data_IF_893682003963
#
_entry.id   IF_893682003963
#
_cell.length_a   1.000
_cell.length_b   1.000
_cell.length_c   1.000
_cell.angle_alpha   90.00
_cell.angle_beta   90.00
_cell.angle_gamma   90.00
#
_symmetry.space_group_name_H-M   'P 1'
#
loop_
_entity.id
_entity.type
_entity.pdbx_description
1 polymer ?
#
# COMPACT_ATOMS: atom_id res chain seq x y z
N UNK A 1 -68.00 -37.99 -20.06
CA UNK A 1 -68.43 -36.55 -20.04
C UNK A 1 -68.07 -35.94 -18.71
N UNK A 2 -66.98 -35.02 -18.26
CA UNK A 2 -66.41 -33.80 -17.09
C UNK A 2 -66.17 -34.52 -16.10
N UNK A 3 -64.95 -34.98 -16.01
CA UNK A 3 -64.43 -34.81 -14.40
C UNK A 3 -63.98 -33.53 -14.21
N UNK A 4 -64.29 -33.35 -12.65
CA UNK A 4 -63.59 -31.86 -12.09
C UNK A 4 -62.01 -32.10 -11.60
N UNK A 5 -60.90 -31.43 -12.37
CA UNK A 5 -60.55 -31.16 -12.03
C UNK A 5 -59.94 -29.79 -10.83
N UNK A 6 -59.68 -29.77 -9.40
CA UNK A 6 -59.02 -28.63 -8.66
C UNK A 6 -58.06 -28.10 -8.99
N UNK A 7 -57.56 -26.67 -8.86
CA UNK A 7 -56.34 -25.95 -9.31
C UNK A 7 -55.75 -25.97 -7.83
N UNK A 8 -54.35 -26.75 -8.54
CA UNK A 8 -53.05 -26.31 -7.40
C UNK A 8 -52.87 -25.25 -6.60
N UNK A 9 -52.58 -24.82 -5.58
CA UNK A 9 -52.08 -24.12 -5.09
C UNK A 9 -51.10 -22.96 -5.70
N UNK A 10 -51.24 -21.61 -6.16
CA UNK A 10 -50.10 -20.78 -6.90
C UNK A 10 -48.97 -20.43 -5.48
N UNK A 11 -47.78 -20.68 -6.37
CA UNK A 11 -46.74 -20.34 -5.47
C UNK A 11 -46.93 -18.46 -4.63
N UNK A 12 -45.91 -18.30 -3.54
CA UNK A 12 -46.38 -17.36 -2.65
C UNK A 12 -45.47 -16.23 -3.93
N UNK A 13 -46.32 -15.32 -4.28
CA UNK A 13 -45.90 -14.08 -4.91
C UNK A 13 -44.64 -13.40 -4.43
N UNK A 14 -43.32 -13.65 -4.71
CA UNK A 14 -42.32 -12.65 -4.46
C UNK A 14 -42.52 -11.44 -4.64
N UNK A 15 -43.28 -10.59 -3.99
CA UNK A 15 -43.53 -8.97 -3.67
C UNK A 15 -42.33 -8.56 -4.32
N UNK A 16 -42.24 -7.08 -4.58
CA UNK A 16 -41.19 -6.24 -5.42
C UNK A 16 -40.43 -6.19 -4.38
N UNK A 17 -39.34 -6.63 -4.85
CA UNK A 17 -37.83 -6.22 -4.89
C UNK A 17 -37.46 -4.97 -4.34
N UNK A 18 -37.71 -3.87 -3.26
CA UNK A 18 -37.53 -2.77 -3.01
C UNK A 18 -35.82 -2.09 -3.37
N UNK A 19 -35.93 -1.89 -4.70
CA UNK A 19 -34.44 -1.13 -4.97
C UNK A 19 -33.91 -0.20 -4.14
N UNK A 20 -33.02 -0.70 -3.43
CA UNK A 20 -32.06 -0.23 -2.34
C UNK A 20 -31.87 1.15 -3.01
N UNK A 21 -31.58 2.34 -1.98
CA UNK A 21 -31.08 3.65 -2.28
C UNK A 21 -29.69 3.17 -3.01
N UNK A 22 -28.63 4.08 -3.44
CA UNK A 22 -27.26 4.27 -3.71
C UNK A 22 -27.00 4.54 -2.58
N UNK A 23 -27.65 5.35 -1.03
CA UNK A 23 -26.78 5.72 -0.09
C UNK A 23 -26.28 4.03 1.24
N UNK A 24 -27.75 3.39 0.91
CA UNK A 24 -27.81 2.39 1.36
C UNK A 24 -26.49 1.39 1.17
N UNK A 25 -26.32 0.91 -0.48
CA UNK A 25 -24.86 0.76 -1.04
C UNK A 25 -23.50 0.80 -0.82
N UNK A 26 -23.51 2.07 -0.59
CA UNK A 26 -22.53 2.40 -0.32
C UNK A 26 -21.87 2.55 1.29
N UNK A 27 -22.78 2.30 2.27
CA UNK A 27 -22.88 2.12 3.60
C UNK A 27 -21.88 0.60 3.84
N UNK A 28 -22.46 -0.44 3.02
CA UNK A 28 -21.91 -1.96 2.63
C UNK A 28 -20.44 -1.79 2.21
N UNK A 29 -20.16 -1.03 1.34
CA UNK A 29 -18.87 -1.20 1.41
C UNK A 29 -18.01 -0.49 1.83
N UNK A 30 -18.29 0.83 3.10
CA UNK A 30 -17.87 1.33 4.31
C UNK A 30 -17.20 0.87 4.88
N UNK A 31 -18.25 -0.65 5.46
CA UNK A 31 -18.01 -1.89 6.38
C UNK A 31 -16.64 -2.83 5.91
N UNK A 32 -17.06 -3.32 4.39
CA UNK A 32 -15.76 -3.96 4.00
C UNK A 32 -14.30 -3.50 3.58
N UNK A 33 -14.57 -2.14 3.48
CA UNK A 33 -13.16 -1.32 3.66
C UNK A 33 -12.25 -1.10 4.63
N UNK A 34 -12.97 -1.11 5.40
CA UNK A 34 -12.46 -1.19 6.98
C UNK A 34 -12.21 -2.15 7.65
N UNK A 35 -13.09 -3.23 7.22
CA UNK A 35 -12.83 -4.55 7.56
C UNK A 35 -11.63 -5.30 6.63
N UNK A 36 -11.31 -4.99 5.41
CA UNK A 36 -10.56 -5.54 5.09
C UNK A 36 -8.75 -4.96 5.14
N UNK A 37 -9.43 -3.58 5.37
CA UNK A 37 -7.80 -2.55 5.82
C UNK A 37 -7.33 -3.16 7.12
N UNK A 38 -8.15 -3.48 8.34
CA UNK A 38 -7.59 -4.14 9.15
C UNK A 38 -7.30 -5.72 8.66
N UNK A 39 -7.67 -6.48 8.23
CA UNK A 39 -7.48 -8.11 7.91
C UNK A 39 -6.05 -8.17 7.79
N UNK A 40 -5.84 -6.86 6.62
CA UNK A 40 -4.62 -6.98 5.89
C UNK A 40 -3.36 -6.38 6.61
N UNK A 41 -3.46 -5.69 7.52
CA UNK A 41 -2.80 -4.84 8.54
C UNK A 41 -2.13 -5.92 9.39
N UNK A 42 -0.92 -5.68 9.76
CA UNK A 42 -0.47 -6.66 10.55
C UNK A 42 -0.87 -6.78 11.62
N UNK A 43 -0.82 -7.96 12.49
CA UNK A 43 -1.92 -8.15 13.87
C UNK A 43 -0.04 -8.05 15.30
N UNK A 44 -0.96 -8.36 16.11
CA UNK A 44 0.08 -8.25 17.03
C UNK A 44 0.98 -8.44 17.34
N UNK A 45 0.80 -10.07 16.57
CA UNK A 45 1.68 -11.36 17.22
C UNK A 45 2.70 -11.04 15.35
N UNK A 46 2.49 -10.55 14.24
CA UNK A 46 2.50 -10.29 13.10
C UNK A 46 3.25 -8.78 13.64
N UNK A 47 3.26 -8.19 14.29
CA UNK A 47 4.05 -5.98 14.58
C UNK A 47 5.00 -7.29 15.74
N UNK A 48 5.06 -8.15 16.73
CA UNK A 48 5.50 -7.92 17.42
C UNK A 48 7.11 -8.52 16.71
N UNK A 49 6.27 -10.17 15.91
CA UNK A 49 8.10 -10.23 15.12
C UNK A 49 8.96 -9.36 14.21
N UNK A 50 7.54 -8.53 13.12
CA UNK A 50 8.79 -7.60 12.80
C UNK A 50 9.23 -6.62 13.61
N UNK A 51 9.10 -6.53 14.75
CA UNK A 51 9.62 -5.34 15.71
C UNK A 51 11.31 -5.93 15.97
N UNK A 52 10.92 -7.67 16.51
CA UNK A 52 12.30 -8.60 16.65
C UNK A 52 13.01 -8.45 15.45
N UNK A 53 12.65 -8.74 14.16
CA UNK A 53 13.28 -8.33 12.68
C UNK A 53 14.01 -7.55 12.99
N UNK A 54 13.05 -6.32 13.10
CA UNK A 54 13.91 -4.92 12.43
C UNK A 54 15.12 -4.44 14.10
N UNK A 55 14.72 -4.76 15.14
CA UNK A 55 15.45 -4.92 16.47
C UNK A 55 16.99 -5.47 15.96
N UNK A 56 16.57 -6.76 15.50
CA UNK A 56 17.56 -7.37 15.18
C UNK A 56 19.04 -6.96 13.82
N UNK A 57 18.10 -6.27 13.06
CA UNK A 57 19.14 -5.54 11.54
C UNK A 57 19.40 -4.46 12.49
N UNK A 58 18.87 -3.26 13.16
CA UNK A 58 18.94 -2.33 13.49
C UNK A 58 20.29 -2.54 14.88
N UNK A 59 20.08 -3.93 15.43
CA UNK A 59 21.54 -3.95 16.08
C UNK A 59 22.60 -3.99 15.42
N UNK A 60 22.57 -5.19 14.58
CA UNK A 60 23.73 -5.36 13.33
C UNK A 60 24.35 -3.96 12.74
N UNK A 61 23.30 -2.98 12.62
CA UNK A 61 23.94 -1.59 11.88
C UNK A 61 24.36 -0.64 12.85
N UNK A 62 24.18 -0.89 13.97
CA UNK A 62 24.82 -0.32 15.50
C UNK A 62 26.23 -0.37 15.71
N UNK A 63 26.16 -2.10 15.67
CA UNK A 63 27.60 -2.45 15.58
C UNK A 63 28.64 -1.95 14.67
N UNK A 64 28.39 -2.37 13.50
CA UNK A 64 29.41 -1.92 12.28
C UNK A 64 29.35 -0.27 12.24
N UNK A 65 28.76 0.34 12.58
CA UNK A 65 28.73 1.83 12.24
C UNK A 65 28.31 3.00 13.11
N UNK A 66 27.95 2.53 14.44
CA UNK A 66 27.63 3.30 14.99
C UNK A 66 25.99 4.07 14.98
N UNK A 67 25.88 4.48 13.96
CA UNK A 67 24.83 5.11 13.38
C UNK A 67 23.79 5.36 13.56
N UNK A 68 22.95 6.08 13.59
CA UNK A 68 21.16 6.45 13.84
C UNK A 68 20.27 5.97 12.74
N UNK A 69 20.11 4.21 13.38
CA UNK A 69 18.97 3.40 12.10
C UNK A 69 17.69 3.97 12.23
N UNK A 70 16.99 3.84 11.38
CA UNK A 70 15.24 4.60 11.56
C UNK A 70 14.79 3.53 10.27
N UNK A 71 13.36 3.44 10.77
CA UNK A 71 12.71 2.89 9.43
C UNK A 71 12.09 4.03 8.81
N UNK A 72 12.26 3.53 7.18
CA UNK A 72 11.44 4.54 6.51
C UNK A 72 9.87 3.54 5.53
N UNK A 73 9.44 4.18 4.39
CA UNK A 73 8.30 3.44 3.75
C UNK A 73 7.09 3.25 4.56
N UNK A 74 6.51 2.13 4.14
CA UNK A 74 5.37 1.84 4.49
C UNK A 74 5.12 1.81 6.38
N UNK A 75 5.91 1.20 6.90
CA UNK A 75 6.15 0.60 8.46
C UNK A 75 6.03 2.18 8.82
N UNK A 76 6.97 3.21 8.54
CA UNK A 76 7.26 4.42 9.56
C UNK A 76 5.99 5.42 9.40
N UNK A 77 4.81 5.13 8.32
CA UNK A 77 3.74 5.60 7.96
C UNK A 77 2.59 4.86 8.45
N UNK A 78 2.38 3.97 8.90
CA UNK A 78 1.31 3.35 9.14
C UNK A 78 0.82 2.38 8.39
N UNK A 79 1.17 2.24 7.09
CA UNK A 79 0.64 1.95 5.36
C UNK A 79 1.26 0.67 5.53
N UNK A 80 1.69 -0.38 6.50
CA UNK A 80 2.26 -1.42 6.45
C UNK A 80 1.41 -2.82 5.84
N UNK A 81 1.50 -3.34 4.85
CA UNK A 81 0.75 -4.74 4.95
C UNK A 81 1.58 -5.83 5.89
N UNK A 82 0.54 -6.97 6.35
CA UNK A 82 1.21 -8.28 7.02
C UNK A 82 2.35 -8.22 6.09
N UNK A 83 1.93 -8.53 4.84
CA UNK A 83 3.25 -9.07 3.71
C UNK A 83 4.52 -7.85 3.39
N UNK A 84 4.03 -6.65 3.90
CA UNK A 84 5.58 -5.77 3.50
C UNK A 84 6.61 -6.37 3.65
N UNK A 85 7.18 -5.34 3.27
CA UNK A 85 9.40 -5.46 3.42
C UNK A 85 9.28 -4.14 4.97
N UNK A 86 10.49 -4.71 5.56
CA UNK A 86 10.48 -3.35 6.64
C UNK A 86 11.78 -2.42 5.80
N UNK A 87 11.59 -1.57 5.59
CA UNK A 87 12.68 -0.28 5.13
C UNK A 87 13.55 0.47 6.17
N UNK A 88 14.55 -0.13 6.43
CA UNK A 88 15.87 0.89 7.39
C UNK A 88 16.54 1.70 6.25
N UNK A 89 16.83 2.83 6.68
CA UNK A 89 17.96 3.54 6.25
C UNK A 89 18.77 3.63 7.57
N UNK A 90 20.04 3.98 7.40
CA UNK A 90 21.87 3.78 8.03
C UNK A 90 21.62 5.33 7.79
N UNK A 91 21.71 6.24 8.93
CA UNK A 91 21.96 7.37 8.53
C UNK A 91 22.97 7.99 9.25
N UNK A 92 24.10 9.11 8.90
CA UNK A 92 25.39 9.48 9.17
C UNK A 92 26.99 8.59 8.81
N UNK A 93 26.14 7.60 7.89
CA UNK A 93 27.70 6.91 6.81
C UNK A 93 28.12 7.41 5.85
N UNK A 94 27.02 8.02 4.77
CA UNK A 94 27.54 8.51 3.89
C UNK A 94 26.32 9.34 3.14
N UNK A 95 26.14 10.76 2.97
CA UNK A 95 25.14 11.01 2.06
C UNK A 95 24.85 11.63 0.68
N UNK A 96 23.90 10.82 -0.14
CA UNK A 96 23.54 11.63 -1.79
C UNK A 96 24.58 12.88 -2.07
N UNK A 97 25.38 12.85 -2.67
CA UNK A 97 25.87 14.22 -2.95
C UNK A 97 24.98 14.98 -3.77
N UNK A 98 23.50 14.26 -4.50
CA UNK A 98 22.78 14.60 -5.13
C UNK A 98 21.25 15.86 -4.15
N UNK A 99 21.02 16.85 -4.05
CA UNK A 99 19.75 17.15 -3.76
C UNK A 99 18.79 16.20 -4.12
N UNK A 100 18.93 15.54 -5.18
CA UNK A 100 17.92 14.62 -5.68
C UNK A 100 17.76 13.28 -4.95
N UNK A 101 18.39 12.97 -3.55
CA UNK A 101 18.69 11.66 -3.76
C UNK A 101 19.17 10.65 -4.27
N UNK A 102 20.18 9.63 -3.91
CA UNK A 102 20.86 9.07 -4.62
C UNK A 102 22.15 9.21 -4.75
N UNK A 103 23.17 7.71 -5.12
CA UNK A 103 24.92 8.57 -5.19
C UNK A 103 25.46 8.58 -6.77
N UNK A 104 26.35 9.37 -6.82
CA UNK A 104 26.72 9.05 -8.20
C UNK A 104 27.87 7.90 -7.57
N UNK A 105 28.35 7.69 -9.37
CA UNK A 105 29.00 6.18 -9.55
C UNK A 105 30.07 6.05 -8.70
N UNK A 106 30.66 6.46 -8.15
CA UNK A 106 31.85 6.97 -7.40
C UNK A 106 31.20 6.74 -6.02
N UNK A 107 30.36 7.90 -5.46
CA UNK A 107 29.76 7.11 -4.04
C UNK A 107 28.95 5.49 -3.90
N UNK A 108 28.77 5.29 -5.11
CA UNK A 108 28.51 3.68 -4.98
C UNK A 108 29.16 2.61 -4.88
N UNK A 109 30.16 2.91 -5.45
CA UNK A 109 30.99 1.86 -4.48
C UNK A 109 31.33 2.16 -3.40
N UNK A 110 31.17 3.44 -2.24
CA UNK A 110 31.75 3.06 -1.26
C UNK A 110 30.44 3.10 -0.05
N UNK A 111 29.26 3.42 -0.81
CA UNK A 111 28.10 2.52 -0.61
C UNK A 111 28.12 1.44 -0.34
N UNK A 112 28.61 0.77 -1.33
CA UNK A 112 28.55 -0.81 -0.77
C UNK A 112 29.46 -1.31 -0.34
N UNK A 113 30.88 -0.56 -0.44
CA UNK A 113 31.68 -1.50 0.62
C UNK A 113 31.46 -1.23 2.33
N UNK A 114 30.66 -0.05 2.51
CA UNK A 114 29.78 -0.20 3.61
C UNK A 114 28.70 -1.12 4.19
N UNK A 115 27.79 -1.26 2.67
CA UNK A 115 26.54 -2.10 2.34
C UNK A 115 27.41 -3.67 2.60
N UNK A 116 28.19 -3.94 2.48
CA UNK A 116 29.07 -5.76 2.48
C UNK A 116 30.06 -5.38 3.56
N UNK A 117 30.09 -5.05 4.19
CA UNK A 117 30.50 -4.70 5.70
C UNK A 117 29.51 -5.16 6.62
N UNK A 118 28.08 -4.46 6.31
CA UNK A 118 27.27 -5.22 7.49
C UNK A 118 26.67 -6.13 7.10
N UNK A 119 26.88 -6.98 5.22
CA UNK A 119 26.49 -8.48 5.17
C UNK A 119 27.34 -9.09 5.85
N UNK A 120 28.87 -9.11 6.26
CA UNK A 120 29.31 -9.91 7.15
C UNK A 120 29.23 -9.81 8.83
N UNK A 121 28.57 -8.61 8.99
CA UNK A 121 28.38 -8.35 10.33
C UNK A 121 26.96 -9.18 10.62
N UNK A 122 25.45 -8.82 9.43
CA UNK A 122 24.61 -9.77 9.97
C UNK A 122 24.72 -11.08 10.24
N UNK A 123 26.13 -12.03 9.09
CA UNK A 123 26.56 -13.31 8.74
C UNK A 123 27.05 -13.75 10.27
N UNK A 124 27.69 -12.98 11.16
CA UNK A 124 28.72 -13.84 11.92
C UNK A 124 27.34 -13.22 13.15
N UNK A 125 26.77 -12.18 13.35
CA UNK A 125 25.65 -12.70 14.00
C UNK A 125 24.87 -13.62 14.45
N UNK A 126 24.25 -14.15 13.16
CA UNK A 126 23.66 -14.86 12.69
C UNK A 126 22.30 -14.67 12.46
N UNK A 127 21.87 -13.31 12.27
CA UNK A 127 21.02 -12.58 12.06
C UNK A 127 19.93 -12.88 11.14
N UNK A 128 20.44 -13.45 9.93
CA UNK A 128 19.96 -13.70 8.52
C UNK A 128 19.81 -14.67 7.80
N UNK A 129 19.10 -15.41 7.38
CA UNK A 129 19.03 -16.68 6.45
C UNK A 129 19.49 -16.44 5.12
N UNK A 130 19.02 -15.10 4.53
CA UNK A 130 19.31 -14.92 3.12
C UNK A 130 19.76 -13.53 2.94
N UNK A 131 20.77 -13.00 2.23
CA UNK A 131 20.88 -11.70 1.84
C UNK A 131 21.27 -11.55 0.39
N UNK A 132 20.66 -10.10 -0.44
CA UNK A 132 20.79 -9.94 -1.72
C UNK A 132 21.16 -8.45 -1.53
N UNK A 133 22.37 -7.93 -2.35
CA UNK A 133 22.97 -6.63 -2.31
C UNK A 133 22.49 -6.47 -3.94
N UNK A 134 21.60 -5.33 -3.62
CA UNK A 134 21.61 -4.39 -5.19
C UNK A 134 22.19 -3.13 -5.46
N UNK A 135 23.54 -3.46 -6.42
CA UNK A 135 24.65 -2.52 -6.22
C UNK A 135 24.01 -1.09 -7.59
N UNK A 136 23.40 -1.59 -8.36
CA UNK A 136 23.00 -0.68 -9.73
C UNK A 136 22.00 0.30 -9.48
N UNK A 137 21.43 -0.13 -8.44
CA UNK A 137 19.81 1.11 -8.31
C UNK A 137 20.65 2.16 -8.13
N UNK A 138 19.43 3.28 -8.15
CA UNK A 138 20.41 5.01 -7.99
C UNK A 138 20.62 5.02 -6.77
N UNK A 139 19.60 4.63 -5.81
CA UNK A 139 20.02 3.77 -4.12
C UNK A 139 20.64 2.61 -3.42
N UNK A 140 21.60 1.82 -3.74
CA UNK A 140 22.13 0.68 -3.66
C UNK A 140 21.38 -0.11 -2.15
N UNK A 141 20.62 -1.01 -2.27
CA UNK A 141 20.35 -2.12 -0.78
C UNK A 141 20.48 -3.28 -0.67
N UNK A 142 20.73 -3.75 0.52
CA UNK A 142 20.78 -5.15 0.91
C UNK A 142 19.34 -5.67 0.99
N UNK A 143 18.55 -6.31 0.31
CA UNK A 143 17.82 -7.12 0.58
C UNK A 143 17.61 -8.13 1.52
N UNK A 144 17.31 -8.37 3.18
CA UNK A 144 17.94 -9.66 3.27
C UNK A 144 16.47 -10.38 4.16
N UNK A 145 16.71 -11.73 4.46
CA UNK A 145 15.59 -12.00 4.96
C UNK A 145 15.97 -12.64 6.28
N UNK A 146 15.50 -12.30 7.24
CA UNK A 146 16.00 -12.32 9.03
C UNK A 146 15.76 -13.65 9.10
N UNK A 147 16.04 -14.28 10.29
CA UNK A 147 15.46 -15.42 10.94
C UNK A 147 14.54 -15.88 11.45
N UNK A 148 13.91 -14.67 11.73
CA UNK A 148 11.65 -14.33 11.91
C UNK A 148 11.35 -14.64 10.54
N UNK A 149 12.11 -15.02 9.25
CA UNK A 149 11.39 -14.88 8.09
C UNK A 149 10.61 -13.79 7.46
N UNK A 150 11.44 -12.43 8.01
CA UNK A 150 10.88 -11.16 7.84
C UNK A 150 12.04 -10.58 7.07
N UNK A 151 11.18 -10.08 5.59
CA UNK A 151 12.51 -9.41 4.88
C UNK A 151 12.34 -7.65 4.98
N UNK A 152 13.72 -7.55 5.14
CA UNK A 152 14.34 -6.08 5.07
C UNK A 152 15.22 -5.67 4.02
N UNK A 153 14.89 -4.32 3.51
CA UNK A 153 15.31 -3.50 3.09
C UNK A 153 16.19 -2.74 3.47
N UNK A 154 17.52 -2.67 3.53
CA UNK A 154 18.71 -1.98 4.03
C UNK A 154 19.26 -0.99 3.02
N UNK A 155 19.01 0.36 3.40
CA UNK A 155 20.18 1.36 2.68
C UNK A 155 20.69 2.37 3.75
N UNK A 156 22.06 2.76 3.19
CA UNK A 156 22.28 4.14 3.43
C UNK A 156 21.97 5.47 2.87
N UNK A 157 21.48 6.23 3.24
CA UNK A 157 20.63 7.23 3.09
C UNK A 157 20.82 8.43 4.07
N UNK A 158 20.01 9.68 3.26
CA UNK A 158 20.34 11.09 4.58
C UNK A 158 18.57 10.85 4.87
N UNK A 159 18.44 11.70 5.91
CA UNK A 159 17.37 12.21 6.15
C UNK A 159 16.10 12.49 5.47
N UNK A 160 15.57 12.38 4.20
CA UNK A 160 14.95 12.40 3.28
C UNK A 160 13.60 11.34 3.81
N UNK A 161 13.84 10.59 4.07
CA UNK A 161 13.09 9.13 4.50
C UNK A 161 11.92 9.56 5.63
N UNK A 162 12.28 10.48 6.83
CA UNK A 162 12.02 10.66 7.27
C UNK A 162 11.05 12.15 7.29
N UNK A 163 11.06 12.89 6.48
CA UNK A 163 10.70 13.77 6.39
C UNK A 163 9.11 13.70 5.41
N UNK A 164 9.69 12.64 4.83
CA UNK A 164 8.36 12.13 3.41
C UNK A 164 7.74 11.17 4.68
N UNK A 165 7.91 10.54 5.88
CA UNK A 165 7.23 9.95 6.80
C UNK A 165 6.49 11.09 7.94
N UNK A 166 7.01 12.03 7.63
CA UNK A 166 6.43 13.54 8.81
C UNK A 166 5.55 14.03 8.00
N UNK A 167 5.66 14.08 6.72
CA UNK A 167 4.66 14.94 5.77
C UNK A 167 3.46 14.15 5.70
N UNK A 168 3.45 12.27 5.39
CA UNK A 168 2.42 11.41 5.42
C UNK A 168 1.80 11.14 6.76
N UNK A 169 2.31 11.35 7.98
CA UNK A 169 2.00 11.81 9.06
C UNK A 169 1.01 12.82 9.33
N UNK A 170 0.64 13.97 8.35
CA UNK A 170 0.29 15.39 8.23
C UNK A 170 -1.04 14.48 7.53
N UNK A 171 -0.86 13.97 6.58
CA UNK A 171 -1.82 13.96 5.62
C UNK A 171 -2.65 12.70 6.29
N UNK A 172 -1.96 11.90 7.01
CA UNK A 172 -3.24 10.77 7.61
C UNK A 172 -4.27 11.46 8.58
N UNK A 173 -3.24 12.51 9.30
CA UNK A 173 -4.02 13.61 10.50
C UNK A 173 -5.19 14.10 9.64
N UNK A 174 -4.70 14.78 8.60
CA UNK A 174 -5.81 15.46 7.80
C UNK A 174 -7.09 14.76 7.24
N UNK A 175 -6.29 13.43 6.10
CA UNK A 175 -7.66 12.40 6.04
C UNK A 175 -7.80 11.25 6.71
N UNK A 176 -8.36 11.18 7.22
CA UNK A 176 -8.30 9.41 8.06
C UNK A 176 -9.08 8.77 7.15
N UNK A 177 -9.53 9.34 6.10
CA UNK A 177 -9.81 7.57 5.05
C UNK A 177 -8.93 6.89 4.53
N UNK A 178 -7.26 8.05 4.30
CA UNK A 178 -6.53 7.95 3.29
C UNK A 178 -5.73 6.24 3.92
N UNK A 179 -5.49 5.85 5.53
CA UNK A 179 -5.19 4.61 5.56
C UNK A 179 -5.78 3.35 4.53
N UNK A 180 -7.33 3.17 5.66
CA UNK A 180 -7.92 2.29 5.13
C UNK A 180 -8.16 1.73 3.30
N UNK A 181 -7.91 3.13 2.75
CA UNK A 181 -7.90 3.11 1.24
C UNK A 181 -6.26 2.58 0.82
N UNK A 182 -5.82 3.13 1.20
CA UNK A 182 -3.92 3.15 1.03
C UNK A 182 -3.97 1.09 0.94
N UNK A 183 -4.65 0.86 2.17
CA UNK A 183 -3.80 -0.88 2.39
C UNK A 183 -4.98 -1.34 1.45
N UNK A 184 -6.30 -1.02 1.02
CA UNK A 184 -7.02 -1.55 0.41
C UNK A 184 -6.14 -1.46 -1.19
N UNK A 185 -6.06 -0.23 -1.86
CA UNK A 185 -5.23 -0.30 -2.91
C UNK A 185 -4.27 -0.92 -3.23
N UNK A 186 -3.10 -0.80 -2.31
CA UNK A 186 -2.14 -1.33 -2.39
C UNK A 186 -1.95 -3.36 -2.33
N UNK A 187 -2.81 -3.57 -1.61
CA UNK A 187 -3.14 -5.35 -1.69
C UNK A 187 -3.88 -5.35 -2.88
N UNK A 188 -4.73 -4.54 -3.46
CA UNK A 188 -5.37 -4.73 -4.65
C UNK A 188 -4.46 -5.04 -5.80
N UNK A 189 -3.37 -3.97 -5.81
CA UNK A 189 -2.76 -3.88 -6.68
C UNK A 189 -1.15 -5.34 -6.46
N UNK A 190 -1.18 -5.35 -5.58
CA UNK A 190 -0.28 -7.01 -5.27
C UNK A 190 -1.26 -7.85 -5.44
N UNK A 191 -2.26 -8.15 -5.74
CA UNK A 191 -2.60 -9.18 -6.24
C UNK A 191 -3.18 -9.58 -7.73
N UNK A 192 -2.89 -8.07 -8.60
CA UNK A 192 -3.12 -7.88 -9.50
C UNK A 192 -2.99 -8.83 -11.07
N UNK A 193 -4.01 -9.56 -11.45
CA UNK A 193 -3.26 -10.31 -12.37
C UNK A 193 -3.27 -9.48 -13.86
N UNK A 194 -2.04 -10.23 -14.81
CA UNK A 194 -1.84 -11.32 -15.16
C UNK A 194 -0.14 -11.25 -14.22
N UNK A 195 -0.13 -9.82 -13.81
CA UNK A 195 1.41 -9.77 -12.39
C UNK A 195 0.86 -8.70 -12.01
N UNK A 196 1.46 -9.10 -10.59
CA UNK A 196 1.12 -7.86 -9.46
C UNK A 196 1.69 -5.99 -10.15
N UNK A 197 1.37 -5.27 -9.49
CA UNK A 197 1.34 -4.45 -10.31
C UNK A 197 1.64 -3.33 -9.20
N UNK A 198 1.91 -3.33 -8.01
CA UNK A 198 2.66 -2.79 -6.59
C UNK A 198 3.95 -2.30 -6.73
N UNK A 199 5.12 -3.31 -7.28
CA UNK A 199 6.61 -2.82 -7.58
C UNK A 199 6.96 -2.25 -8.66
N UNK A 200 7.83 -1.33 -8.06
CA UNK A 200 8.58 0.07 -9.28
C UNK A 200 9.20 -1.31 -10.12
N UNK A 201 10.20 -1.83 -9.47
CA UNK A 201 10.98 -2.66 -10.36
C UNK A 201 10.44 -3.74 -11.38
N UNK A 202 9.24 -3.73 -11.29
CA UNK A 202 8.42 -4.57 -12.57
C UNK A 202 7.69 -3.80 -13.47
N UNK A 203 7.85 -1.73 -13.01
CA UNK A 203 7.12 -1.29 -13.90
C UNK A 203 5.92 -0.67 -12.92
N UNK A 204 5.19 -1.37 -11.93
CA UNK A 204 4.27 -1.08 -11.27
C UNK A 204 4.37 0.31 -10.90
N UNK A 205 3.24 0.75 -10.29
CA UNK A 205 2.82 1.60 -9.08
C UNK A 205 3.34 1.39 -7.71
N UNK A 206 4.71 2.20 -7.80
CA UNK A 206 5.43 2.31 -6.28
C UNK A 206 4.32 3.25 -4.92
N UNK A 207 4.51 2.55 -3.94
CA UNK A 207 3.41 3.06 -2.43
C UNK A 207 3.78 4.15 -2.38
N UNK A 208 4.62 5.27 -2.23
CA UNK A 208 4.26 6.96 -2.29
C UNK A 208 3.80 7.41 -3.44
N UNK A 209 3.50 7.00 -4.42
CA UNK A 209 2.40 7.62 -5.55
C UNK A 209 1.32 6.84 -5.17
N UNK A 210 1.03 6.21 -5.40
CA UNK A 210 -0.02 5.95 -5.09
C UNK A 210 -0.99 6.58 -3.80
N UNK A 211 -0.19 6.41 -2.93
CA UNK A 211 -0.41 7.54 -1.69
C UNK A 211 -0.72 9.03 -2.14
N UNK A 212 0.13 9.83 -2.84
CA UNK A 212 0.30 10.90 -3.28
C UNK A 212 -1.28 11.43 -4.54
N UNK A 213 -1.23 10.15 -5.24
CA UNK A 213 -2.57 10.29 -5.71
C UNK A 213 -3.89 10.15 -5.15
N UNK A 214 -3.87 9.22 -4.06
CA UNK A 214 -4.55 9.51 -3.00
C UNK A 214 -5.12 10.43 -2.48
N UNK A 215 -4.25 11.11 -1.70
CA UNK A 215 -4.46 12.26 -1.02
C UNK A 215 -4.94 14.05 -2.31
N UNK A 216 -4.21 13.22 -3.16
CA UNK A 216 -4.94 14.53 -4.73
C UNK A 216 -6.79 13.92 -4.62
N UNK A 217 -6.79 13.00 -4.53
CA UNK A 217 -7.83 12.59 -4.48
C UNK A 217 -9.12 12.88 -3.48
N UNK A 218 -8.52 12.84 -2.13
CA UNK A 218 -9.31 13.35 -0.82
C UNK A 218 -9.29 14.82 -0.84
N UNK A 219 -8.76 15.71 -1.33
CA UNK A 219 -8.12 17.04 -1.39
C UNK A 219 -9.40 17.31 -2.45
N UNK A 220 -9.42 16.78 -3.50
CA UNK A 220 -10.61 17.05 -4.15
C UNK A 220 -12.01 16.55 -4.11
N UNK A 221 -12.29 16.08 -2.94
CA UNK A 221 -13.07 15.22 -2.40
C UNK A 221 -13.89 16.56 -1.16
N UNK A 222 -12.69 17.00 -0.55
CA UNK A 222 -12.98 18.14 0.46
C UNK A 222 -13.25 19.36 -0.07
N UNK A 223 -12.78 19.42 -1.28
CA UNK A 223 -13.31 21.37 -2.09
C UNK A 223 -14.86 20.67 -2.29
N UNK A 224 -15.21 19.73 -2.55
CA UNK A 224 -16.76 19.28 -3.29
C UNK A 224 -17.73 19.42 -2.34
N UNK A 225 -16.80 18.89 -1.11
CA UNK A 225 -17.84 19.10 0.66
C UNK A 225 -18.38 17.65 0.89
N UNK A 226 -17.49 16.78 0.87
CA UNK A 226 -17.48 15.46 0.58
C UNK A 226 -17.93 15.44 2.72
N UNK A 227 -18.51 14.37 3.03
CA UNK A 227 -18.63 13.89 4.47
C UNK A 227 -17.18 13.27 4.30
N UNK A 228 -16.89 13.41 5.93
CA UNK A 228 -15.99 12.42 6.62
C UNK A 228 -16.93 11.10 6.59
N UNK A 229 -15.99 9.90 6.59
CA UNK A 229 -16.31 8.46 6.81
C UNK A 229 -16.97 7.71 5.75
N UNK A 230 -17.22 8.20 4.48
CA UNK A 230 -17.85 7.73 3.03
C UNK A 230 -16.55 6.75 2.62
N UNK A 231 -16.07 5.71 2.74
CA UNK A 231 -14.50 4.68 2.86
C UNK A 231 -14.60 4.05 1.34
N UNK A 232 -16.35 3.73 0.71
CA UNK A 232 -16.58 2.85 0.05
C UNK A 232 -16.95 4.04 -1.37
N UNK A 233 -17.50 5.17 -1.19
CA UNK A 233 -17.73 6.34 -1.83
C UNK A 233 -16.42 6.74 -2.68
N UNK A 234 -15.55 6.72 -1.53
CA UNK A 234 -13.49 7.51 -1.93
C UNK A 234 -13.31 6.36 -2.40
N UNK A 235 -12.96 4.77 -2.05
CA UNK A 235 -12.38 3.88 -2.78
C UNK A 235 -13.32 3.87 -4.46
N UNK A 236 -14.38 4.28 -4.63
CA UNK A 236 -14.98 3.91 -5.84
C UNK A 236 -14.57 4.84 -6.82
N UNK A 237 -14.83 6.18 -6.34
CA UNK A 237 -14.23 7.99 -6.55
C UNK A 237 -12.83 7.69 -7.28
N UNK A 238 -12.27 6.99 -6.24
CA UNK A 238 -10.56 6.91 -6.89
C UNK A 238 -10.53 5.81 -7.86
N UNK A 239 -10.95 4.66 -7.77
CA UNK A 239 -10.97 3.97 -8.58
C UNK A 239 -10.98 4.40 -10.21
N UNK A 240 -12.82 5.13 -10.22
CA UNK A 240 -13.56 6.17 -11.13
C UNK A 240 -12.79 7.15 -11.93
N UNK A 241 -11.70 7.48 -10.84
CA UNK A 241 -10.92 8.76 -11.24
C UNK A 241 -9.86 8.24 -12.21
N UNK A 242 -8.60 7.27 -11.33
CA UNK A 242 -7.34 7.19 -12.02
C UNK A 242 -7.77 6.29 -13.18
N UNK A 243 -8.81 5.26 -12.85
CA UNK A 243 -8.96 4.52 -13.48
C UNK A 243 -9.97 5.20 -15.14
N UNK A 244 -10.34 6.08 -15.19
CA UNK A 244 -11.46 6.81 -16.24
C UNK A 244 -10.92 8.24 -17.02
N UNK A 245 -11.22 8.90 -15.60
CA UNK A 245 -11.15 10.53 -15.72
C UNK A 245 -9.87 11.49 -15.93
N UNK A 246 -8.85 10.84 -15.28
CA UNK A 246 -7.56 11.14 -15.11
C UNK A 246 -7.22 11.31 -16.27
N UNK A 247 -6.74 12.13 -17.21
CA UNK A 247 -6.19 12.50 -18.34
C UNK A 247 -4.72 12.45 -18.11
N UNK A 248 -4.13 11.07 -18.40
CA UNK A 248 -2.40 10.82 -18.06
C UNK A 248 -1.44 11.74 -19.18
N UNK A 249 -2.49 12.43 -20.17
CA UNK A 249 -1.32 12.82 -21.26
C UNK A 249 -1.20 14.61 -20.76
N UNK A 250 -2.57 15.22 -19.60
CA UNK A 250 -2.08 16.31 -19.62
C UNK A 250 -2.06 16.81 -18.05
N UNK A 251 -2.77 15.73 -17.31
CA UNK A 251 -2.94 16.19 -15.69
C UNK A 251 -1.68 15.33 -14.95
N UNK A 252 -1.27 16.08 -13.94
CA UNK A 252 -0.12 15.76 -12.41
C UNK A 252 -0.66 15.58 -11.57
N UNK A 253 -0.44 14.69 -10.54
CA UNK A 253 -1.09 15.10 -9.13
C UNK A 253 0.16 15.42 -8.52
N UNK A 254 0.18 16.64 -8.09
CA UNK A 254 0.83 17.56 -7.09
C UNK A 254 -0.05 18.20 -5.97
N UNK A 255 0.33 17.36 -4.80
CA UNK A 255 -0.35 17.63 -3.71
C UNK A 255 0.16 18.92 -3.32
N UNK A 256 1.25 19.38 -3.20
CA UNK A 256 1.52 21.02 -2.95
C UNK A 256 1.21 21.84 -3.65
N UNK A 257 0.44 21.12 -4.62
CA UNK A 257 0.19 22.24 -5.58
C UNK A 257 -1.67 22.46 -6.11
N UNK A 258 -2.55 21.39 -5.10
CA UNK A 258 -3.32 21.71 -4.79
C UNK A 258 -4.55 20.40 -4.91
N UNK A 259 -3.19 19.52 -5.16
CA UNK A 259 -3.88 17.68 -5.83
C UNK A 259 -3.93 17.62 -6.85
N UNK A 260 -4.87 17.70 -7.81
CA UNK A 260 -4.65 17.43 -9.69
C UNK A 260 -4.08 19.00 -10.04
N UNK A 261 -3.34 18.74 -11.19
CA UNK A 261 -3.16 19.83 -11.71
C UNK A 261 -2.63 20.06 -13.41
N UNK A 262 -2.84 21.02 -14.10
CA UNK A 262 -2.30 20.64 -15.21
C UNK A 262 -1.29 20.37 -15.30
N UNK A 263 0.02 19.13 -16.30
CA UNK A 263 1.26 19.42 -16.14
C UNK A 263 1.77 20.18 -17.12
N UNK A 264 1.32 21.76 -17.22
CA UNK A 264 2.42 22.12 -17.81
C UNK A 264 2.44 23.21 -16.56
N UNK A 265 1.38 23.12 -15.69
CA UNK A 265 2.29 23.59 -13.70
C UNK A 265 3.31 23.32 -13.12
N UNK A 266 3.46 22.08 -13.43
CA UNK A 266 4.64 21.05 -13.08
C UNK A 266 6.24 20.98 -13.65
N UNK A 267 7.17 21.77 -13.27
CA UNK A 267 8.17 22.20 -14.14
C UNK A 267 8.88 21.07 -14.39
N UNK A 268 8.64 19.59 -14.01
CA UNK A 268 9.44 18.61 -14.26
C UNK A 268 9.11 17.74 -15.33
N UNK A 269 7.71 17.65 -15.37
CA UNK A 269 6.74 17.01 -16.05
C UNK A 269 6.34 17.53 -17.96
N UNK A 270 7.00 19.25 -17.87
CA UNK A 270 6.69 19.89 -19.53
C UNK A 270 7.79 19.26 -20.75
N UNK A 271 8.61 18.11 -19.97
CA UNK A 271 10.25 17.71 -20.98
C UNK A 271 9.49 16.31 -21.18
N UNK A 272 8.73 15.73 -20.71
CA UNK A 272 8.79 14.02 -20.81
C UNK A 272 7.45 13.47 -21.87
N UNK A 273 7.46 12.30 -22.21
CA UNK A 273 6.46 11.62 -23.05
C UNK A 273 4.73 11.82 -22.08
N UNK A 274 3.77 12.24 -23.16
CA UNK A 274 2.81 12.72 -22.59
C UNK A 274 1.82 11.70 -21.48
N UNK A 275 2.09 10.57 -21.72
CA UNK A 275 1.25 8.94 -21.92
C UNK A 275 1.79 8.75 -20.61
N UNK A 276 2.73 9.27 -19.94
CA UNK A 276 3.01 8.61 -18.43
C UNK A 276 2.53 9.08 -17.03
N UNK A 277 2.09 8.77 -16.11
CA UNK A 277 2.16 9.38 -14.74
C UNK A 277 2.96 10.54 -14.33
N UNK A 278 2.56 11.57 -13.93
CA UNK A 278 3.26 12.03 -13.37
C UNK A 278 2.78 12.55 -11.69
N UNK A 279 3.77 12.33 -11.08
CA UNK A 279 3.63 12.42 -9.58
C UNK A 279 4.30 13.30 -8.82
N UNK A 280 4.83 14.29 -8.36
CA UNK A 280 5.21 15.36 -7.90
C UNK A 280 5.12 15.16 -6.27
N UNK A 281 6.93 14.74 -6.40
CA UNK A 281 6.79 14.75 -4.60
C UNK A 281 6.99 16.28 -4.09
N UNK A 282 6.07 16.57 -3.10
CA UNK A 282 5.44 17.55 -2.25
C UNK A 282 7.31 18.11 -1.52
N UNK A 283 8.34 17.12 -1.07
CA UNK A 283 9.29 17.33 -0.83
C UNK A 283 9.98 18.40 -1.41
N UNK A 284 10.45 17.36 -2.84
CA UNK A 284 11.76 17.60 -3.50
C UNK A 284 11.48 18.29 -5.29
N UNK A 285 10.19 18.71 -5.46
CA UNK A 285 9.69 19.07 -6.45
C UNK A 285 9.59 17.67 -7.90
N UNK A 286 10.37 16.28 -7.54
CA UNK A 286 10.27 15.58 -8.47
C UNK A 286 9.19 14.94 -8.53
N UNK A 287 9.54 14.29 -9.83
CA UNK A 287 8.14 13.09 -10.36
C UNK A 287 9.04 11.84 -9.51
N UNK A 288 8.09 11.56 -8.49
CA UNK A 288 7.96 9.88 -7.89
C UNK A 288 7.63 9.12 -8.76
N UNK A 289 6.86 9.56 -9.81
CA UNK A 289 6.05 8.38 -10.94
C UNK A 289 6.83 7.84 -11.86
N UNK A 290 8.07 8.16 -12.42
CA UNK A 290 9.29 8.04 -13.23
C UNK A 290 9.55 6.37 -13.34
N UNK A 291 9.26 5.70 -11.95
CA UNK A 291 9.47 4.20 -12.41
C UNK A 291 8.45 3.09 -12.93
N UNK A 292 7.62 4.19 -12.66
CA UNK A 292 5.96 3.16 -12.97
C UNK A 292 5.40 3.48 -14.76
N UNK A 293 6.08 2.04 -15.59
CA UNK A 293 6.14 2.10 -16.75
C UNK A 293 4.64 1.39 -17.26
N UNK A 294 4.41 0.30 -16.43
CA UNK A 294 2.79 -0.55 -16.78
C UNK A 294 1.65 0.91 -16.49
N UNK A 295 1.69 1.71 -16.58
CA UNK A 295 0.62 2.46 -15.66
C UNK A 295 -0.69 2.61 -16.19
N UNK A 296 -0.64 2.12 -17.58
CA UNK A 296 -1.92 1.24 -18.58
C UNK A 296 -2.44 0.45 -17.85
N UNK A 297 -1.70 -0.42 -17.57
CA UNK A 297 -2.48 -2.03 -16.93
C UNK A 297 -2.77 -1.30 -15.30
N UNK A 298 -2.20 -0.48 -14.65
CA UNK A 298 -2.79 0.12 -13.14
C UNK A 298 -4.32 0.89 -13.69
N UNK A 299 -4.43 2.11 -14.78
CA UNK A 299 -5.69 2.35 -14.81
C UNK A 299 -6.25 1.41 -15.80
N UNK A 300 -6.46 0.61 -16.26
CA UNK A 300 -7.57 -0.61 -16.75
C UNK A 300 -7.38 -1.68 -15.39
N UNK A 301 -6.17 -1.65 -14.73
CA UNK A 301 -7.22 -2.81 -13.33
C UNK A 301 -7.96 -1.70 -12.51
N UNK A 302 -7.69 -0.68 -12.20
CA UNK A 302 -8.39 0.34 -11.26
C UNK A 302 -10.16 0.52 -12.08
N UNK A 303 -10.45 0.92 -13.66
CA UNK A 303 -11.47 0.84 -15.11
C UNK A 303 -12.28 -0.16 -14.27
N UNK A 304 -11.39 -1.56 -14.44
CA UNK A 304 -12.18 -2.90 -14.13
C UNK A 304 -13.16 -2.88 -13.00
N UNK A 305 -12.30 -2.67 -11.54
CA UNK A 305 -13.07 -2.44 -10.49
C UNK A 305 -13.63 -1.65 -10.30
N UNK A 306 -13.92 -0.55 -10.92
CA UNK A 306 -14.51 0.08 -10.46
C UNK A 306 -16.00 -0.28 -11.28
N UNK A 307 -15.85 -0.75 -12.20
CA UNK A 307 -17.07 -1.37 -12.96
C UNK A 307 -17.79 -2.38 -12.28
N UNK A 308 -16.80 -3.08 -11.73
CA UNK A 308 -17.29 -4.39 -11.47
C UNK A 308 -18.06 -3.95 -9.96
N UNK A 309 -17.93 -3.08 -8.96
CA UNK A 309 -17.83 -2.50 -7.75
C UNK A 309 -19.40 -1.50 -7.66
N UNK A 310 -19.50 -1.22 -9.39
CA UNK A 310 -21.03 -0.01 -9.23
C UNK A 310 -21.84 -1.28 -9.52
N UNK A 311 -21.73 -2.11 -10.46
CA UNK A 311 -22.55 -3.23 -10.65
C UNK A 311 -23.26 -4.06 -9.62
N UNK A 312 -22.31 -4.57 -8.91
CA UNK A 312 -22.24 -5.12 -7.65
C UNK A 312 -23.36 -4.33 -6.69
N UNK A 313 -23.28 -2.86 -6.29
CA UNK A 313 -23.73 -2.04 -5.84
C UNK A 313 -24.94 -1.57 -6.12
N UNK A 314 -25.66 -2.18 -7.41
CA UNK A 314 -26.49 -1.64 -8.27
C UNK A 314 -27.36 -3.34 -7.97
N UNK A 315 -26.79 -4.02 -7.79
CA UNK A 315 -27.16 -5.41 -7.74
C UNK A 315 -27.68 -5.78 -5.86
N UNK A 316 -27.21 -5.07 -5.24
CA UNK A 316 -27.27 -5.22 -4.01
C UNK A 316 -26.59 -6.43 -3.11
N UNK A 317 -25.17 -6.03 -3.65
CA UNK A 317 -24.67 -7.38 -3.49
C UNK A 317 -24.03 -7.79 -2.31
N UNK A 318 -23.78 -6.76 -1.57
CA UNK A 318 -23.66 -6.64 0.06
C UNK A 318 -25.01 -6.40 1.09
N UNK A 319 -26.12 -6.99 0.58
CA UNK A 319 -26.95 -6.99 1.82
C UNK A 319 -26.82 -8.07 2.88
N UNK A 320 -27.72 -7.16 4.37
CA UNK A 320 -27.19 -7.90 5.35
C UNK A 320 -27.62 -9.52 5.28
N UNK A 321 -26.58 -10.60 5.39
CA UNK A 321 -26.48 -11.66 5.29
C UNK A 321 -25.22 -12.18 4.21
N UNK A 322 -25.11 -11.65 3.08
CA UNK A 322 -23.95 -11.75 2.19
C UNK A 322 -22.49 -12.32 3.19
N UNK A 323 -21.97 -13.04 2.42
CA UNK A 323 -20.44 -13.06 2.85
C UNK A 323 -19.81 -11.94 3.49
N UNK A 324 -18.64 -11.85 3.93
CA UNK A 324 -17.99 -11.11 4.45
C UNK A 324 -17.38 -10.93 3.44
N UNK A 325 -16.51 -9.15 3.44
CA UNK A 325 -16.14 -8.75 1.91
C UNK A 325 -16.75 -9.24 0.69
N UNK A 326 -17.89 -9.35 0.33
CA UNK A 326 -18.41 -10.07 -0.74
C UNK A 326 -18.25 -9.20 -1.77
N UNK A 327 -18.20 -7.42 -1.48
CA UNK A 327 -17.98 -6.65 -2.75
C UNK A 327 -16.82 -6.67 -3.65
N UNK A 328 -15.81 -6.43 -2.08
CA UNK A 328 -14.26 -6.28 -2.55
C UNK A 328 -14.10 -7.32 -3.35
N UNK A 329 -14.56 -8.44 -2.95
CA UNK A 329 -13.97 -10.25 -3.44
C UNK A 329 -14.53 -9.93 -5.09
N UNK A 330 -15.80 -9.34 -5.46
CA UNK A 330 -15.92 -9.42 -7.28
C UNK A 330 -14.66 -8.55 -7.51
N UNK A 331 -13.84 -7.20 -7.24
CA UNK A 331 -13.20 -6.19 -7.35
C UNK A 331 -11.89 -6.54 -7.63
N UNK A 332 -11.51 -7.73 -7.16
CA UNK A 332 -10.04 -8.29 -7.01
C UNK A 332 -10.22 -9.42 -5.98
N UNK A 333 -8.82 -10.43 -6.00
CA UNK A 333 -8.74 -11.69 -5.66
C UNK A 333 -8.18 -10.89 -3.86
N UNK A 334 -9.35 -10.91 -3.28
CA UNK A 334 -9.41 -10.84 -1.78
C UNK A 334 -8.72 -12.04 -0.81
N UNK A 335 -9.09 -13.10 -1.13
CA UNK A 335 -8.59 -14.82 -1.15
C UNK A 335 -7.08 -14.52 -1.18
N UNK A 336 -6.39 -14.05 -2.22
CA UNK A 336 -5.02 -13.91 -2.24
C UNK A 336 -4.16 -12.93 -1.62
N UNK A 337 -4.83 -11.86 -1.75
CA UNK A 337 -4.82 -11.07 -0.70
C UNK A 337 -4.60 -11.12 1.27
N UNK A 338 -5.04 -12.20 0.96
CA UNK A 338 -5.39 -12.42 2.88
C UNK A 338 -4.19 -13.68 2.52
N UNK A 339 -3.79 -14.37 1.97
CA UNK A 339 -3.06 -15.75 1.83
C UNK A 339 -1.64 -15.43 1.68
N UNK A 340 -1.14 -16.72 2.21
CA UNK A 340 -0.94 -16.74 3.51
C UNK A 340 0.10 -16.04 4.39
N UNK A 341 -0.27 -15.30 5.71
CA UNK A 341 0.42 -14.81 6.61
C UNK A 341 1.42 -15.99 6.96
N UNK A 342 3.05 -15.62 6.55
CA UNK A 342 3.89 -16.47 6.77
C UNK A 342 3.71 -17.95 7.53
N UNK A 343 3.79 -19.52 7.08
CA UNK A 343 3.20 -20.50 7.78
C UNK A 343 4.39 -20.31 9.10
N UNK A 344 5.76 -19.79 8.78
CA UNK A 344 6.83 -19.40 9.68
C UNK A 344 6.22 -18.62 10.64
N UNK A 345 5.78 -17.43 10.40
CA UNK A 345 4.72 -16.37 11.73
C UNK A 345 3.84 -16.92 12.01
N UNK A 346 2.92 -17.25 11.29
CA UNK A 346 1.39 -17.72 12.34
C UNK A 346 2.15 -19.07 13.33
N UNK A 347 3.38 -19.77 12.63
CA UNK A 347 3.62 -20.62 14.07
C UNK A 347 4.40 -20.53 15.20
N UNK A 348 5.17 -18.84 14.49
CA UNK A 348 5.62 -18.49 16.13
C UNK A 348 4.98 -17.49 16.76
N UNK A 349 3.68 -16.95 15.83
CA UNK A 349 2.27 -16.59 16.44
C UNK A 349 1.51 -17.01 17.64
N UNK A 350 1.23 -18.25 16.71
CA UNK A 350 0.38 -19.35 17.78
C UNK A 350 0.90 -20.18 19.03
N UNK A 351 2.84 -19.79 19.00
CA UNK A 351 3.64 -20.48 19.80
C UNK A 351 2.85 -19.66 21.69
N UNK A 352 2.52 -18.80 21.88
CA UNK A 352 2.64 -18.06 22.92
C UNK A 352 0.90 -17.26 23.10
N UNK A 353 0.24 -18.25 24.22
CA UNK A 353 -1.00 -18.06 25.11
C UNK A 353 -0.08 -17.47 26.62
N UNK A 354 -0.31 -16.60 27.19
CA UNK A 354 -0.63 -16.19 28.26
C UNK A 354 0.35 -17.04 29.35
N UNK A 355 1.70 -16.96 29.74
CA UNK A 355 1.91 -17.02 31.02
C UNK A 355 2.34 -15.70 31.62
N UNK A 356 0.99 -15.61 32.47
CA UNK A 356 1.02 -14.50 33.58
C UNK A 356 2.03 -14.62 34.41
N UNK A 357 2.87 -13.82 34.37
CA UNK A 357 3.72 -13.65 35.67
C UNK A 357 2.88 -13.64 37.18
N UNK A 358 3.06 -14.94 37.30
CA UNK A 358 3.30 -15.08 38.98
C UNK A 358 4.21 -14.45 39.41
N UNK A 359 4.16 -13.46 40.27
CA UNK A 359 5.30 -12.90 40.86
C UNK A 359 4.57 -13.85 42.33
N UNK A 360 5.38 -14.79 42.83
CA UNK A 360 5.43 -15.40 44.16
C UNK A 360 6.61 -14.40 45.03
N UNK A 361 5.95 -14.26 46.30
CA UNK A 361 7.18 -13.70 47.01
C UNK A 361 7.94 -14.22 47.71
#
# INVERSE_FOLDING_TARGET
MNGHVTPAAGSPDAGPVKKRSRWEAAAALDKEVLEFARAVAPDRSEAAIREAAFQRVASACRAAYLPNVQTFGSRACGLELWSSDIDIAILGVLEPAAPSGGFTEGQKRDVCWYLEALVRELHERRSVQKTLLIRRARIPIIKVTTVEGVDVDVSINGAGGMHAAALLGRHMAAFPALRPLALTLKAMLRVAQPAPLHEVATGGLGAYSLVNMLVAHLMLDAKEGGAPGDWGRLLLGFLERFGRRFDYDVQAVAVGRGGIVPKAAVPMASARDSTRLCVEDPLTGRDISGGTTRILAVRDAFAAAASVLRLALQRSDGAPGAPALALLSQAFDVRAALSPRSPLLAELGAARPDQGAAVAR
#
